data_IF_688373423048
#
_entry.id   IF_688373423048
#
_cell.length_a   1.000
_cell.length_b   1.000
_cell.length_c   1.000
_cell.angle_alpha   90.00
_cell.angle_beta   90.00
_cell.angle_gamma   90.00
#
_symmetry.space_group_name_H-M   'P 1'
#
loop_
_entity.id
_entity.type
_entity.pdbx_description
1 polymer ?
#
# COMPACT_ATOMS: atom_id res chain seq x y z
N UNK A 1 -4.91 6.07 -24.24
CA UNK A 1 -4.56 6.09 -22.90
C UNK A 1 -2.97 5.47 -22.97
N UNK A 2 -2.37 6.65 -22.34
CA UNK A 2 -1.25 6.32 -21.85
C UNK A 2 -0.38 5.23 -21.03
N UNK A 3 0.97 5.16 -21.06
CA UNK A 3 0.84 3.41 -19.91
C UNK A 3 0.90 4.02 -18.25
N UNK A 4 1.02 5.28 -18.28
CA UNK A 4 1.23 5.83 -16.80
C UNK A 4 -0.66 5.92 -16.28
N UNK A 5 -1.27 6.41 -17.43
CA UNK A 5 -2.61 6.62 -16.83
C UNK A 5 -3.31 4.98 -16.92
N UNK A 6 -2.89 3.82 -17.38
CA UNK A 6 -3.34 2.94 -17.06
C UNK A 6 -3.20 2.04 -15.47
N UNK A 7 -1.55 2.36 -15.33
CA UNK A 7 -0.97 2.22 -13.90
C UNK A 7 -2.22 2.80 -12.29
N UNK A 8 -2.38 4.14 -13.10
CA UNK A 8 -3.36 4.90 -12.02
C UNK A 8 -4.64 4.73 -12.05
N UNK A 9 -5.09 4.51 -13.26
CA UNK A 9 -6.57 3.42 -13.43
C UNK A 9 -6.63 1.90 -12.41
N UNK A 10 -5.53 1.59 -12.69
CA UNK A 10 -5.94 0.12 -11.91
C UNK A 10 -5.49 0.24 -10.54
N UNK A 11 -4.51 1.17 -10.23
CA UNK A 11 -4.57 1.60 -8.62
C UNK A 11 -5.11 1.83 -7.75
N UNK A 12 -6.16 3.02 -8.95
CA UNK A 12 -7.52 3.17 -8.36
C UNK A 12 -8.58 2.57 -7.91
N UNK A 13 -8.29 1.55 -9.02
CA UNK A 13 -9.85 0.57 -9.09
C UNK A 13 -9.00 -0.43 -7.77
N UNK A 14 -8.20 -0.94 -7.55
CA UNK A 14 -7.24 -1.55 -6.81
C UNK A 14 -8.12 -1.27 -5.26
N UNK A 15 -7.87 -0.12 -4.99
CA UNK A 15 -8.24 0.91 -3.63
C UNK A 15 -9.20 0.68 -3.46
N UNK A 16 -10.31 0.94 -4.66
CA UNK A 16 -12.08 1.07 -4.28
C UNK A 16 -12.27 -0.95 -4.29
N UNK A 17 -11.55 -1.84 -5.01
CA UNK A 17 -11.99 -3.45 -4.91
C UNK A 17 -11.54 -3.38 -3.05
N UNK A 18 -10.50 -2.76 -2.72
CA UNK A 18 -9.41 -3.26 -1.37
C UNK A 18 -10.20 -2.94 -0.24
N UNK A 19 -11.00 -1.80 -0.55
CA UNK A 19 -11.40 -0.58 0.67
C UNK A 19 -12.52 -1.66 1.55
N UNK A 20 -13.36 -2.23 0.83
CA UNK A 20 -14.32 -3.17 1.85
C UNK A 20 -13.84 -4.09 2.80
N UNK A 21 -12.58 -4.81 1.97
CA UNK A 21 -11.98 -5.82 2.75
C UNK A 21 -10.93 -5.53 4.46
N UNK A 22 -10.89 -4.41 3.73
CA UNK A 22 -9.61 -3.52 4.77
C UNK A 22 -10.39 -3.29 5.50
N UNK A 23 -11.85 -2.36 5.41
CA UNK A 23 -12.53 -2.13 6.29
C UNK A 23 -13.32 -3.29 6.92
N UNK A 24 -13.45 -4.31 7.02
CA UNK A 24 -13.85 -5.78 7.52
C UNK A 24 -12.55 -5.84 8.33
N UNK A 25 -11.37 -5.85 7.94
CA UNK A 25 -10.16 -6.68 8.74
C UNK A 25 -10.02 -5.48 10.13
N UNK A 26 -10.70 -4.04 9.61
CA UNK A 26 -9.97 -3.36 11.04
C UNK A 26 -11.45 -2.80 11.86
N UNK A 27 -12.54 -3.42 11.12
CA UNK A 27 -13.80 -2.90 11.60
C UNK A 27 -14.38 -1.87 12.04
N UNK A 28 -13.71 -0.93 11.16
CA UNK A 28 -14.45 0.47 10.78
C UNK A 28 -14.28 0.91 9.46
N UNK A 29 -15.45 2.13 9.11
CA UNK A 29 -15.37 2.38 8.00
C UNK A 29 -14.49 3.91 7.87
N UNK A 30 -13.90 3.67 6.51
CA UNK A 30 -12.83 4.85 6.31
C UNK A 30 -13.32 5.41 5.27
N UNK A 31 -12.77 7.08 5.29
CA UNK A 31 -12.84 7.66 4.00
C UNK A 31 -11.52 7.44 3.22
N UNK A 32 -11.69 8.09 1.42
CA UNK A 32 -10.75 7.98 0.76
C UNK A 32 -9.78 8.89 1.52
N UNK A 33 -8.50 9.09 1.17
CA UNK A 33 -7.61 10.04 1.19
C UNK A 33 -8.29 11.52 0.17
N UNK A 34 -7.78 12.62 0.22
CA UNK A 34 -7.72 13.38 -0.37
C UNK A 34 -6.71 13.32 -1.50
N UNK A 35 -6.49 14.25 -2.64
CA UNK A 35 -6.39 14.01 -3.81
C UNK A 35 -4.42 13.94 -3.29
N UNK A 36 -3.75 14.74 -2.94
CA UNK A 36 -2.87 14.84 -2.21
C UNK A 36 -2.47 14.59 -0.66
N UNK A 37 -3.23 13.59 -0.34
CA UNK A 37 -3.43 12.86 0.76
C UNK A 37 -1.97 11.43 0.83
N UNK A 38 -1.34 11.51 1.81
CA UNK A 38 -0.01 10.82 2.02
C UNK A 38 -0.69 9.23 1.93
N UNK A 39 -1.74 9.33 2.56
CA UNK A 39 -2.44 7.54 2.55
C UNK A 39 -3.53 7.19 2.18
N UNK A 40 -3.77 6.32 1.83
CA UNK A 40 -4.94 6.21 0.67
C UNK A 40 -6.24 6.32 1.41
N UNK A 41 -6.39 5.86 3.27
CA UNK A 41 -7.56 5.95 3.22
C UNK A 41 -7.15 6.31 5.06
N UNK A 42 -8.11 6.71 5.51
CA UNK A 42 -8.27 7.49 6.85
C UNK A 42 -9.58 7.48 7.28
N UNK A 43 -9.50 7.47 9.06
CA UNK A 43 -10.73 7.75 9.74
C UNK A 43 -10.09 8.56 10.78
N UNK A 44 -10.86 8.79 11.98
CA UNK A 44 -10.46 9.38 13.19
C UNK A 44 -9.44 8.71 13.83
N UNK A 45 -9.34 7.09 13.87
CA UNK A 45 -8.26 6.30 14.56
C UNK A 45 -6.97 5.37 13.20
N UNK A 46 -7.53 5.64 12.92
CA UNK A 46 -6.48 4.95 11.10
C UNK A 46 -5.78 5.76 10.09
N UNK A 47 -4.92 5.70 9.69
CA UNK A 47 -4.32 5.77 8.70
C UNK A 47 -3.92 4.86 7.84
N UNK A 48 -4.13 4.52 6.66
CA UNK A 48 -4.09 3.47 6.14
C UNK A 48 -3.20 3.70 4.38
N UNK A 49 -2.12 2.44 4.08
CA UNK A 49 -1.88 2.75 2.97
C UNK A 49 -1.84 1.43 2.30
N UNK A 50 -2.31 1.10 1.38
CA UNK A 50 -2.10 -0.04 0.06
C UNK A 50 -1.57 0.29 -0.70
N UNK A 51 -1.11 -1.24 -1.00
CA UNK A 51 0.20 -1.38 -2.23
C UNK A 51 -0.35 -2.78 -3.18
N UNK A 52 0.07 -3.00 -3.87
CA UNK A 52 -0.48 -3.79 -4.85
C UNK A 52 0.47 -4.26 -5.79
N UNK A 53 0.40 -5.72 -5.53
CA UNK A 53 1.80 -6.50 -6.42
C UNK A 53 1.75 -7.00 -7.39
N UNK A 54 2.12 -7.24 -8.57
CA UNK A 54 2.06 -7.98 -10.11
C UNK A 54 3.22 -9.14 -8.77
N UNK A 55 3.13 -9.40 -8.41
CA UNK A 55 4.31 -11.19 -7.94
C UNK A 55 3.50 -11.17 -6.72
N UNK A 56 3.94 -12.77 -6.60
CA UNK A 56 3.15 -13.64 -5.92
C UNK A 56 4.23 -13.29 -4.23
N UNK A 57 3.77 -13.26 -3.03
CA UNK A 57 4.42 -13.24 -1.70
C UNK A 57 5.75 -13.35 -1.81
N UNK A 58 6.05 -14.58 -2.07
CA UNK A 58 7.36 -15.14 -1.58
C UNK A 58 8.48 -14.98 -3.33
N UNK A 59 7.92 -14.18 -4.45
CA UNK A 59 8.87 -14.13 -5.59
C UNK A 59 9.86 -13.04 -4.82
N UNK A 60 10.17 -12.29 -3.83
CA UNK A 60 11.19 -11.57 -3.30
C UNK A 60 10.72 -11.89 -2.16
N UNK A 61 12.12 -11.52 -1.55
CA UNK A 61 12.25 -11.77 0.14
C UNK A 61 11.85 -10.51 0.92
N UNK A 62 11.40 -9.53 0.49
CA UNK A 62 11.12 -8.06 0.90
C UNK A 62 9.83 -7.36 0.07
N UNK A 63 9.53 -6.53 0.49
CA UNK A 63 8.61 -5.75 -0.06
C UNK A 63 8.81 -4.22 0.55
N UNK A 64 8.47 -3.17 -0.44
CA UNK A 64 9.06 -2.05 -0.16
C UNK A 64 8.08 -0.81 0.31
N UNK A 65 8.33 0.06 1.47
CA UNK A 65 7.34 1.47 1.56
C UNK A 65 8.47 2.21 1.08
N UNK A 66 7.94 3.53 0.96
CA UNK A 66 8.71 4.53 0.95
C UNK A 66 8.84 5.13 2.03
N UNK A 67 10.12 5.50 2.53
CA UNK A 67 10.67 6.34 4.02
C UNK A 67 9.80 7.01 4.33
N UNK A 68 9.66 8.01 3.78
CA UNK A 68 8.49 9.34 3.72
C UNK A 68 7.72 8.93 4.36
N UNK A 69 6.78 7.93 4.23
CA UNK A 69 5.60 7.45 4.58
C UNK A 69 5.91 6.87 6.42
N UNK A 70 7.21 6.28 6.17
CA UNK A 70 7.06 5.01 7.65
C UNK A 70 7.29 6.68 8.30
N UNK A 71 7.92 7.88 8.32
CA UNK A 71 8.05 9.01 8.78
C UNK A 71 6.91 9.40 9.51
N UNK A 72 6.19 9.81 8.11
CA UNK A 72 4.90 10.17 8.78
C UNK A 72 4.05 9.88 9.63
N UNK A 73 4.01 8.02 9.16
CA UNK A 73 3.17 7.24 10.15
C UNK A 73 3.74 7.26 11.31
N UNK A 74 5.24 7.73 11.75
CA UNK A 74 5.61 7.76 12.93
C UNK A 74 5.08 9.09 13.84
N UNK A 75 5.00 9.61 12.89
CA UNK A 75 3.99 10.87 13.63
C UNK A 75 2.72 11.16 13.91
N UNK A 76 1.45 9.88 12.88
CA UNK A 76 0.27 10.05 13.43
C UNK A 76 0.43 8.94 14.49
N UNK A 77 1.43 8.01 14.67
CA UNK A 77 1.42 7.59 15.95
C UNK A 77 1.29 7.83 17.57
N UNK A 78 2.05 9.10 17.40
CA UNK A 78 1.94 10.37 18.60
C UNK A 78 0.54 11.12 18.37
N UNK A 79 -0.22 10.96 17.42
CA UNK A 79 -1.62 11.60 17.88
C UNK A 79 -2.37 10.58 17.89
N UNK A 80 -2.17 9.13 18.69
CA UNK A 80 -3.20 8.05 19.24
C UNK A 80 -3.60 7.59 17.89
N UNK A 81 -2.89 7.59 16.11
CA UNK A 81 -3.69 7.44 15.40
C UNK A 81 -2.53 5.08 15.00
N UNK A 82 -3.72 4.34 14.63
CA UNK A 82 -3.29 3.32 13.91
C UNK A 82 -2.69 3.23 12.64
N UNK A 83 -1.34 2.71 12.04
CA UNK A 83 -0.68 3.29 10.96
C UNK A 83 -0.88 1.61 10.57
N UNK A 84 -1.86 1.46 9.52
CA UNK A 84 -1.04 -0.13 8.50
C UNK A 84 -0.90 0.03 7.38
N UNK A 85 -0.18 -1.01 6.84
CA UNK A 85 -0.07 -0.85 5.38
C UNK A 85 -0.44 -2.15 5.06
N UNK A 86 -1.27 -2.10 3.79
CA UNK A 86 -1.62 -3.17 3.48
C UNK A 86 -1.32 -3.68 1.89
N UNK A 87 -0.96 -5.38 1.76
CA UNK A 87 0.28 -5.38 0.48
C UNK A 87 -0.83 -6.59 -0.25
N UNK A 88 -1.48 -6.33 -1.20
CA UNK A 88 -2.12 -7.47 -1.83
C UNK A 88 -1.08 -7.97 -3.11
N UNK A 89 -0.90 -9.12 -3.17
CA UNK A 89 0.05 -10.12 -3.81
C UNK A 89 -0.77 -10.80 -4.76
N UNK A 90 -0.29 -11.19 -5.78
CA UNK A 90 -0.63 -12.12 -6.93
C UNK A 90 -1.18 -13.35 -6.54
N UNK A 91 -2.27 -14.14 -6.70
CA UNK A 91 -2.51 -14.93 -6.21
C UNK A 91 -2.88 -15.70 -4.49
N UNK A 92 -1.56 -14.89 -4.01
CA UNK A 92 -1.95 -14.70 -2.85
C UNK A 92 -2.09 -14.30 -2.03
N UNK A 93 -3.12 -13.71 -1.80
CA UNK A 93 -3.92 -12.35 -1.54
C UNK A 93 -3.41 -11.13 -0.56
N UNK A 94 -4.05 -10.47 0.76
CA UNK A 94 -3.98 -9.52 1.37
C UNK A 94 -3.41 -9.74 2.37
N UNK A 95 -2.24 -9.18 2.77
CA UNK A 95 -1.54 -8.81 3.71
C UNK A 95 -1.10 -7.86 4.38
N UNK A 96 -0.54 -7.53 5.59
CA UNK A 96 -0.30 -6.23 6.10
C UNK A 96 0.57 -6.31 7.34
N UNK A 97 0.90 -4.95 7.46
CA UNK A 97 2.00 -4.81 8.40
C UNK A 97 1.90 -3.46 9.40
N UNK A 98 1.25 -3.46 10.88
CA UNK A 98 0.91 -2.49 11.29
C UNK A 98 2.09 -1.92 11.80
N UNK A 99 2.35 -0.68 11.15
CA UNK A 99 3.48 0.28 11.95
C UNK A 99 3.24 0.46 13.65
N UNK A 100 4.84 -0.03 14.31
CA UNK A 100 5.24 0.56 16.11
C UNK A 100 6.39 1.71 16.30
N UNK A 101 6.17 1.65 16.87
CA UNK A 101 7.42 2.95 17.64
C UNK A 101 8.85 2.14 17.49
N UNK A 102 8.95 0.47 17.04
CA UNK A 102 10.30 -0.24 17.08
C UNK A 102 10.03 -0.86 15.84
N UNK A 103 9.12 -1.62 15.18
CA UNK A 103 8.98 -2.06 14.41
C UNK A 103 9.59 -2.77 12.90
N UNK A 104 10.05 -1.36 12.86
CA UNK A 104 10.94 -1.00 11.67
C UNK A 104 11.95 -0.69 11.63
N UNK A 105 12.83 -0.49 13.16
CA UNK A 105 14.44 -0.26 13.32
C UNK A 105 15.21 -1.03 12.90
N UNK A 106 14.78 -2.25 12.69
CA UNK A 106 16.02 -3.62 11.91
C UNK A 106 15.53 -3.56 10.52
N UNK A 107 15.01 -3.31 9.89
CA UNK A 107 14.54 -3.02 8.31
C UNK A 107 15.59 -2.42 7.68
N UNK A 108 15.72 -2.99 6.23
CA UNK A 108 17.01 -2.43 5.96
C UNK A 108 16.05 -0.97 5.06
N UNK A 109 17.37 -0.28 4.95
CA UNK A 109 16.70 1.48 4.02
C UNK A 109 17.79 1.36 2.46
N UNK A 110 16.82 1.07 1.40
CA UNK A 110 17.27 1.53 0.18
C UNK A 110 17.13 2.16 -0.86
N UNK A 111 17.79 2.61 -1.71
CA UNK A 111 17.03 3.22 -3.03
C UNK A 111 17.06 2.63 -4.29
N UNK A 112 16.13 1.24 -3.91
CA UNK A 112 15.40 0.46 -4.94
C UNK A 112 14.45 0.68 -5.02
N UNK A 113 13.79 1.50 -6.97
CA UNK A 113 12.57 1.48 -7.28
C UNK A 113 13.15 2.84 -7.20
N UNK A 114 14.04 3.40 -7.74
CA UNK A 114 14.13 4.89 -8.00
C UNK A 114 14.95 5.65 -9.70
N UNK A 115 14.91 4.20 -10.24
CA UNK A 115 15.06 4.15 -11.75
C UNK A 115 14.19 5.42 -13.09
N UNK A 116 13.22 5.68 -12.04
CA UNK A 116 12.18 6.95 -12.78
C UNK A 116 11.79 7.79 -12.16
N UNK A 117 11.68 8.21 -11.18
CA UNK A 117 11.72 9.20 -9.89
C UNK A 117 12.58 9.92 -9.02
N UNK A 118 13.89 10.67 -10.60
CA UNK A 118 14.72 11.31 -9.80
C UNK A 118 14.24 12.81 -9.45
N UNK A 119 13.29 12.97 -9.11
CA UNK A 119 13.02 14.48 -8.63
C UNK A 119 13.76 15.25 -8.09
N UNK A 120 14.31 15.92 -8.96
CA UNK A 120 15.76 16.87 -8.77
C UNK A 120 16.69 15.79 -7.75
N UNK A 121 17.09 15.36 -8.63
CA UNK A 121 18.29 14.23 -8.56
C UNK A 121 18.30 14.12 -7.28
N UNK A 122 17.69 14.06 -6.03
CA UNK A 122 17.35 13.07 -5.01
C UNK A 122 16.47 11.75 -5.50
N UNK A 123 17.69 10.71 -4.65
CA UNK A 123 17.08 9.47 -4.69
C UNK A 123 16.23 9.30 -3.72
N UNK A 124 14.90 8.13 -4.31
CA UNK A 124 14.02 8.08 -3.22
C UNK A 124 14.45 6.78 -2.26
N UNK A 125 14.29 7.21 -1.12
CA UNK A 125 14.64 6.26 0.00
C UNK A 125 13.58 4.97 0.32
N UNK A 126 13.86 3.97 0.36
CA UNK A 126 12.56 2.96 0.62
C UNK A 126 13.32 1.79 2.00
N UNK A 127 12.24 1.70 2.77
CA UNK A 127 12.33 0.49 3.68
C UNK A 127 11.92 -0.68 3.15
N UNK A 128 12.69 -1.55 3.55
CA UNK A 128 12.65 -2.94 2.61
C UNK A 128 11.80 -3.96 3.85
N UNK A 129 10.63 -4.32 3.87
CA UNK A 129 9.73 -4.90 5.08
C UNK A 129 9.80 -6.30 4.35
N UNK A 130 10.22 -7.63 5.14
CA UNK A 130 10.17 -8.59 5.39
C UNK A 130 8.97 -9.33 4.99
N UNK A 131 9.00 -10.13 3.72
CA UNK A 131 7.56 -10.38 3.37
C UNK A 131 6.82 -11.58 4.63
N UNK A 132 7.51 -11.84 5.31
CA UNK A 132 7.37 -13.35 6.80
C UNK A 132 6.98 -12.45 7.50
N UNK A 133 7.16 -11.18 8.27
CA UNK A 133 6.78 -10.69 8.82
C UNK A 133 5.25 -10.26 8.69
N UNK A 134 4.91 -10.03 7.84
CA UNK A 134 3.23 -9.43 7.12
C UNK A 134 2.27 -10.56 7.61
N UNK A 135 1.43 -10.05 8.38
CA UNK A 135 0.10 -10.69 8.54
C UNK A 135 -1.21 -10.78 7.69
N UNK A 136 -1.32 -12.31 7.27
CA UNK A 136 -2.49 -12.64 6.22
C UNK A 136 -3.90 -12.04 6.72
N UNK A 137 -4.57 -11.39 5.70
CA UNK A 137 -5.77 -11.12 5.71
C UNK A 137 -6.72 -11.61 5.51
N UNK A 138 -7.02 -12.19 4.15
CA UNK A 138 -7.56 -12.73 3.41
C UNK A 138 -7.23 -13.04 2.14
N UNK A 139 -7.79 -13.83 1.42
CA UNK A 139 -7.23 -14.31 -0.22
C UNK A 139 -7.76 -13.35 -1.18
N UNK A 140 -8.43 -12.25 -1.23
CA UNK A 140 -8.56 -11.21 -2.29
C UNK A 140 -7.30 -11.43 -2.91
N UNK A 141 -7.41 -10.73 -4.11
CA UNK A 141 -5.83 -10.83 -5.01
C UNK A 141 -6.60 -9.38 -5.90
N UNK A 142 -5.27 -8.68 -5.79
CA UNK A 142 -5.35 -7.40 -6.59
C UNK A 142 -6.44 -7.42 -8.31
N UNK A 143 -6.85 -7.08 -8.53
CA UNK A 143 -7.38 -6.60 -10.12
C UNK A 143 -6.82 -6.95 -11.44
N UNK A 144 -6.56 -7.86 -12.21
CA UNK A 144 -6.03 -7.84 -13.00
C UNK A 144 -7.13 -8.12 -14.46
N UNK A 145 -6.56 -7.43 -15.62
CA UNK A 145 -6.75 -7.54 -16.92
C UNK A 145 -7.36 -6.57 -17.60
N UNK A 146 -8.48 -6.85 -18.63
CA UNK A 146 -8.50 -5.69 -19.44
C UNK A 146 -9.13 -4.50 -18.34
N UNK A 147 -8.83 -3.11 -19.03
CA UNK A 147 -9.07 -1.82 -18.16
C UNK A 147 -10.98 -1.77 -18.38
N UNK A 148 -11.06 -1.86 -19.79
CA UNK A 148 -12.05 -1.43 -20.64
C UNK A 148 -13.22 -2.32 -19.99
N UNK A 149 -12.79 -4.01 -19.67
CA UNK A 149 -13.59 -4.44 -19.26
C UNK A 149 -14.28 -4.18 -17.47
N UNK A 150 -12.87 -3.78 -17.04
CA UNK A 150 -13.14 -3.28 -15.21
C UNK A 150 -13.92 -1.52 -15.07
N UNK A 151 -13.55 -0.98 -15.82
CA UNK A 151 -14.32 0.07 -16.23
C UNK A 151 -16.16 -0.16 -16.71
N UNK A 152 -16.26 -0.53 -17.20
CA UNK A 152 -17.55 -0.64 -17.71
C UNK A 152 -18.23 -1.69 -16.45
N UNK A 153 -17.68 -2.64 -15.62
CA UNK A 153 -18.16 -3.27 -14.76
C UNK A 153 -18.43 -2.45 -13.58
N UNK A 154 -17.85 -1.47 -13.38
CA UNK A 154 -17.67 -0.10 -12.29
C UNK A 154 -18.99 1.00 -12.30
N UNK A 155 -18.90 0.71 -13.77
CA UNK A 155 -20.29 1.66 -14.37
C UNK A 155 -21.54 1.09 -14.21
#
# INVERSE_FOLDING_TARGET
>A
MGFFQKRRTQGKLNEEHYKKFIEDDIKEELNNGKYNALFDFENDNYKIELKTRECVRFQYPTTIIGYDKIQKGLEFLKEDKRVIFYFGFKTDGLYKFELNEDNHKDFNISNIGCRYRKINNVEKKHIEIPVDVLDFVCSECPLQGDYTKLVSEVH
#
